data_IF_915781180811
#
_entry.id   IF_915781180811
#
_cell.length_a   1.000
_cell.length_b   1.000
_cell.length_c   1.000
_cell.angle_alpha   90.00
_cell.angle_beta   90.00
_cell.angle_gamma   90.00
#
_symmetry.space_group_name_H-M   'P 1'
#
loop_
_entity.id
_entity.type
_entity.pdbx_description
1 polymer ?
#
# COMPACT_ATOMS: atom_id res chain seq x y z
N UNK A 1 12.33 20.48 18.79
CA UNK A 1 12.89 21.73 18.44
C UNK A 1 14.25 21.27 17.47
N UNK A 2 15.35 21.47 18.92
CA UNK A 2 16.67 20.92 18.03
C UNK A 2 16.57 19.56 17.29
N UNK A 3 16.17 18.78 17.16
CA UNK A 3 16.21 17.48 16.75
C UNK A 3 15.31 18.07 15.44
N UNK A 4 14.68 18.63 15.10
CA UNK A 4 13.88 19.04 14.06
C UNK A 4 14.44 20.10 13.04
N UNK A 5 15.70 20.34 13.74
CA UNK A 5 16.67 21.48 12.58
C UNK A 5 17.65 20.66 12.09
N UNK A 6 18.20 19.55 12.79
CA UNK A 6 19.28 18.72 12.17
C UNK A 6 18.44 17.64 11.60
N UNK A 7 17.57 16.84 11.50
CA UNK A 7 16.64 15.35 11.61
C UNK A 7 17.10 15.94 9.60
N UNK A 8 17.24 14.60 9.17
CA UNK A 8 17.26 14.47 7.79
C UNK A 8 16.63 13.22 7.86
N UNK A 9 15.28 13.14 7.40
CA UNK A 9 14.96 11.70 6.96
C UNK A 9 15.25 10.65 6.05
N UNK A 10 14.99 9.44 6.45
CA UNK A 10 15.45 8.56 5.20
C UNK A 10 14.56 8.40 4.29
N UNK A 11 15.04 7.98 3.17
CA UNK A 11 14.39 8.17 1.89
C UNK A 11 14.32 6.15 1.73
N UNK A 12 13.28 5.64 1.19
CA UNK A 12 13.60 4.12 0.91
C UNK A 12 14.37 3.80 -0.45
N UNK A 13 14.31 2.70 -0.50
CA UNK A 13 14.27 1.98 -1.44
C UNK A 13 13.43 1.92 -2.48
N UNK A 14 13.45 2.18 -3.99
CA UNK A 14 11.87 1.83 -4.59
C UNK A 14 12.34 1.02 -5.96
N UNK A 15 11.03 0.21 -6.21
CA UNK A 15 11.64 -0.61 -7.09
C UNK A 15 10.42 -0.75 -8.20
N UNK A 16 10.90 -0.25 -9.62
CA UNK A 16 10.32 -0.38 -10.75
C UNK A 16 9.98 -1.52 -11.80
N UNK A 17 8.93 -1.73 -12.07
CA UNK A 17 9.11 -2.95 -12.84
C UNK A 17 8.36 -2.28 -14.22
N UNK A 18 9.35 -2.41 -15.26
CA UNK A 18 8.69 -1.95 -16.82
C UNK A 18 9.24 -3.14 -17.95
N UNK A 19 8.04 -3.66 -18.95
CA UNK A 19 8.45 -4.98 -19.40
C UNK A 19 9.37 -5.87 -19.04
N UNK A 20 8.91 -6.05 -17.80
CA UNK A 20 9.45 -7.40 -17.14
C UNK A 20 11.10 -7.11 -16.49
N UNK A 21 11.29 -5.74 -16.73
CA UNK A 21 12.57 -5.55 -16.57
C UNK A 21 12.41 -5.03 -15.14
N UNK A 22 13.53 -5.66 -13.74
CA UNK A 22 13.28 -5.01 -12.75
C UNK A 22 14.31 -3.96 -12.68
N UNK A 23 14.10 -2.70 -11.85
CA UNK A 23 14.78 -1.46 -12.13
C UNK A 23 14.67 -1.11 -10.57
N UNK A 24 15.93 -0.77 -9.32
CA UNK A 24 16.05 -0.74 -7.84
C UNK A 24 16.73 1.19 -7.91
N UNK A 25 16.08 2.24 -7.22
CA UNK A 25 16.66 3.41 -7.38
C UNK A 25 17.19 2.35 -5.22
N UNK A 26 18.52 3.09 -4.89
CA UNK A 26 19.34 3.01 -3.88
C UNK A 26 18.10 4.19 -2.69
N UNK A 27 18.07 3.21 -1.63
CA UNK A 27 17.81 4.29 -0.04
C UNK A 27 18.57 5.37 0.08
N UNK A 28 18.12 6.08 0.59
CA UNK A 28 19.03 7.26 1.02
C UNK A 28 18.95 6.82 2.80
N UNK A 29 20.57 6.92 3.59
CA UNK A 29 19.78 6.98 5.35
C UNK A 29 19.83 8.34 5.64
N UNK A 30 19.01 8.25 6.66
CA UNK A 30 18.91 9.52 6.92
C UNK A 30 19.63 10.05 8.60
N UNK A 31 19.47 11.40 8.95
CA UNK A 31 20.56 11.30 10.39
C UNK A 31 19.01 12.15 11.18
N UNK A 32 19.39 11.78 12.67
CA UNK A 32 18.83 11.95 14.10
C UNK A 32 19.66 12.53 14.86
N UNK A 33 18.97 13.02 16.54
CA UNK A 33 19.78 12.69 17.38
C UNK A 33 19.28 11.79 18.19
N UNK A 34 20.27 11.46 18.97
CA UNK A 34 19.75 10.41 20.17
C UNK A 34 19.32 10.86 21.38
N UNK A 35 18.03 11.54 21.19
CA UNK A 35 17.27 12.42 21.78
C UNK A 35 17.77 11.65 23.73
N UNK A 36 18.11 10.34 24.11
CA UNK A 36 18.44 9.96 25.46
C UNK A 36 19.50 10.41 25.61
N UNK A 37 20.46 10.24 25.16
CA UNK A 37 22.03 10.44 25.14
C UNK A 37 22.32 12.14 25.21
N UNK A 38 21.35 12.92 24.41
CA UNK A 38 21.35 14.26 24.73
C UNK A 38 20.49 14.78 26.23
N UNK A 39 19.63 14.23 26.47
CA UNK A 39 19.01 14.70 27.71
C UNK A 39 19.70 14.38 28.86
N UNK A 40 20.88 13.16 28.75
CA UNK A 40 21.30 12.87 30.03
C UNK A 40 22.81 13.86 29.88
N UNK A 41 23.37 13.97 28.77
CA UNK A 41 24.74 14.87 28.44
C UNK A 41 24.05 16.80 29.10
N UNK A 42 22.71 16.87 28.98
CA UNK A 42 22.32 17.95 29.20
C UNK A 42 22.08 18.16 31.24
N UNK A 43 21.71 17.06 31.77
CA UNK A 43 21.47 16.63 33.00
C UNK A 43 22.60 16.66 33.71
N UNK A 44 23.68 15.96 32.87
CA UNK A 44 25.55 16.05 33.54
C UNK A 44 26.10 17.30 33.42
N UNK A 45 25.73 18.30 32.54
CA UNK A 45 26.13 19.53 32.03
C UNK A 45 25.51 20.87 33.25
N UNK A 46 24.61 20.35 34.30
CA UNK A 46 23.71 21.38 34.33
C UNK A 46 24.44 21.40 36.47
N UNK A 47 25.37 22.29 36.29
CA UNK A 47 26.05 22.89 37.26
C UNK A 47 25.55 24.48 38.00
N UNK A 48 25.51 24.23 39.39
CA UNK A 48 24.85 25.69 40.04
C UNK A 48 26.28 26.73 39.93
N UNK A 49 27.05 26.11 38.95
CA UNK A 49 28.37 27.69 38.98
C UNK A 49 28.06 27.90 37.68
N UNK A 50 27.58 29.30 37.23
CA UNK A 50 27.15 29.36 35.60
C UNK A 50 28.68 29.37 34.69
N UNK A 51 28.31 28.27 33.66
CA UNK A 51 29.60 28.40 32.65
C UNK A 51 28.66 28.10 31.60
N UNK A 52 28.88 28.65 30.03
CA UNK A 52 28.42 28.22 29.13
C UNK A 52 28.89 27.30 28.30
N UNK A 53 28.24 26.13 28.84
CA UNK A 53 29.14 24.82 27.77
C UNK A 53 28.22 24.34 26.96
N UNK A 54 29.20 23.75 26.33
CA UNK A 54 28.59 23.51 24.67
C UNK A 54 28.42 21.92 24.98
N UNK A 55 27.77 21.42 24.60
CA UNK A 55 27.15 20.11 24.55
C UNK A 55 27.09 19.74 23.13
N UNK A 56 28.17 18.96 22.79
CA UNK A 56 28.87 18.16 21.21
C UNK A 56 28.00 16.64 21.16
N UNK A 57 27.05 17.02 20.25
CA UNK A 57 25.41 15.90 20.15
C UNK A 57 26.02 15.08 18.59
N UNK A 58 26.20 13.78 18.66
CA UNK A 58 26.43 12.88 17.41
C UNK A 58 25.15 12.85 17.18
N UNK A 59 25.15 12.63 15.77
CA UNK A 59 24.12 12.19 15.05
C UNK A 59 24.28 10.86 14.92
N UNK A 60 23.04 10.30 14.52
CA UNK A 60 22.44 8.95 14.33
C UNK A 60 22.23 8.33 13.07
N UNK A 61 22.80 7.67 12.12
CA UNK A 61 22.21 6.82 11.53
C UNK A 61 20.77 6.28 11.66
N UNK A 62 19.70 7.37 10.27
CA UNK A 62 18.35 7.13 10.53
C UNK A 62 18.05 6.07 9.33
N UNK A 63 17.91 4.31 9.79
CA UNK A 63 17.95 3.42 8.66
C UNK A 63 16.53 3.71 7.80
N UNK A 64 16.28 3.65 6.53
CA UNK A 64 15.17 3.77 6.01
C UNK A 64 14.38 2.26 5.88
N UNK A 65 13.20 2.04 6.11
CA UNK A 65 12.30 0.88 6.15
C UNK A 65 12.77 -0.55 5.47
N UNK A 66 12.94 0.06 4.04
CA UNK A 66 13.37 -0.39 2.35
C UNK A 66 14.38 -0.35 2.15
N UNK A 67 15.04 -1.40 1.86
CA UNK A 67 16.34 -1.49 1.64
C UNK A 67 16.59 -1.68 0.23
N UNK A 68 17.54 -1.43 -1.12
CA UNK A 68 18.32 -1.88 -1.97
C UNK A 68 18.40 -3.44 -2.18
N UNK A 69 19.17 -3.75 -0.97
CA UNK A 69 19.57 -5.47 -0.33
C UNK A 69 18.01 -5.75 -0.32
N UNK A 70 16.70 -5.25 0.40
CA UNK A 70 15.92 -6.55 0.56
C UNK A 70 14.74 -6.60 -0.63
N UNK A 71 14.78 -5.09 -1.89
CA UNK A 71 14.24 -5.58 -3.06
C UNK A 71 15.05 -6.49 -3.96
N UNK A 72 16.13 -6.70 -4.08
CA UNK A 72 17.27 -7.13 -4.68
C UNK A 72 16.57 -8.62 -4.69
N UNK A 73 15.89 -9.12 -3.64
CA UNK A 73 15.56 -10.33 -3.50
C UNK A 73 14.56 -10.60 -4.16
N UNK A 74 13.66 -9.81 -4.69
CA UNK A 74 12.63 -10.06 -5.67
C UNK A 74 12.98 -10.53 -7.06
N UNK A 75 13.03 -12.09 -7.31
CA UNK A 75 13.60 -12.25 -8.45
C UNK A 75 12.65 -12.77 -9.34
N UNK A 76 11.16 -12.83 -9.32
CA UNK A 76 10.33 -13.70 -9.60
C UNK A 76 8.61 -13.13 -9.69
N UNK A 77 8.00 -13.94 -10.42
CA UNK A 77 6.56 -13.86 -10.72
C UNK A 77 5.93 -14.64 -9.26
N UNK A 78 5.60 -14.67 -8.51
CA UNK A 78 4.79 -15.39 -7.94
C UNK A 78 3.79 -15.82 -8.32
N UNK A 79 2.81 -15.29 -8.83
CA UNK A 79 1.82 -15.95 -9.68
C UNK A 79 0.88 -14.96 -10.70
N UNK A 80 0.40 -15.19 -11.29
CA UNK A 80 -0.86 -14.25 -12.08
C UNK A 80 -1.96 -14.82 -12.07
N UNK A 81 -3.40 -13.85 -12.41
CA UNK A 81 -4.42 -13.52 -13.10
C UNK A 81 -4.94 -12.79 -13.90
N UNK A 82 -5.63 -13.34 -14.87
CA UNK A 82 -6.18 -12.34 -15.86
C UNK A 82 -8.04 -12.29 -15.80
N UNK A 83 -8.81 -11.35 -15.89
CA UNK A 83 -9.76 -11.13 -15.38
C UNK A 83 -10.33 -10.50 -17.34
N UNK A 84 -11.33 -11.24 -17.80
CA UNK A 84 -12.26 -10.30 -18.98
C UNK A 84 -12.96 -9.24 -18.83
N UNK A 85 -13.03 -8.06 -19.70
CA UNK A 85 -13.74 -7.28 -19.11
C UNK A 85 -14.65 -6.50 -20.82
N UNK A 86 -14.70 -7.37 -21.81
CA UNK A 86 -15.31 -7.65 -22.70
C UNK A 86 -16.88 -7.24 -22.77
N UNK A 87 -17.60 -5.99 -23.50
CA UNK A 87 -18.51 -5.51 -23.22
C UNK A 87 -19.24 -5.24 -21.83
N UNK A 88 -18.03 -4.51 -21.65
CA UNK A 88 -18.34 -3.39 -20.29
C UNK A 88 -18.61 -2.60 -20.67
N UNK A 89 -19.36 -1.86 -19.69
CA UNK A 89 -19.71 -0.20 -20.51
C UNK A 89 -18.59 0.71 -19.62
N UNK A 90 -18.38 1.96 -20.58
CA UNK A 90 -17.13 2.74 -21.07
C UNK A 90 -16.82 3.36 -19.23
N UNK A 91 -17.73 3.65 -18.62
CA UNK A 91 -17.74 3.98 -17.06
C UNK A 91 -17.09 3.15 -16.41
N UNK A 92 -17.50 1.97 -16.58
CA UNK A 92 -17.34 0.61 -15.77
C UNK A 92 -15.46 0.35 -15.98
N UNK A 93 -15.68 0.56 -17.21
CA UNK A 93 -13.89 0.17 -17.57
C UNK A 93 -13.20 0.91 -17.15
N UNK A 94 -13.66 2.42 -17.37
CA UNK A 94 -12.85 3.73 -16.57
C UNK A 94 -12.74 3.38 -14.70
N UNK A 95 -13.11 2.47 -14.40
CA UNK A 95 -13.57 2.43 -12.90
C UNK A 95 -12.18 1.24 -12.87
N UNK A 96 -12.54 0.36 -13.19
CA UNK A 96 -11.63 -0.92 -13.51
C UNK A 96 -10.00 -0.21 -13.75
N UNK A 97 -9.87 0.34 -14.85
CA UNK A 97 -8.34 0.97 -15.19
C UNK A 97 -8.11 2.14 -13.60
N UNK A 98 -9.15 2.59 -13.35
CA UNK A 98 -8.45 3.32 -12.21
C UNK A 98 -7.99 2.58 -10.82
N UNK A 99 -9.06 1.83 -10.31
CA UNK A 99 -8.94 0.61 -9.03
C UNK A 99 -7.47 -0.01 -9.92
N UNK A 100 -7.17 -0.34 -10.94
CA UNK A 100 -5.96 -1.20 -11.36
C UNK A 100 -4.36 -0.63 -11.40
N UNK A 101 -4.91 1.00 -11.45
CA UNK A 101 -4.03 1.57 -11.95
C UNK A 101 -3.32 1.85 -10.14
N UNK A 102 -4.29 1.96 -9.18
CA UNK A 102 -4.32 2.71 -7.82
C UNK A 102 -3.49 1.39 -7.08
N UNK A 103 -3.89 0.28 -7.70
CA UNK A 103 -2.73 -1.37 -6.85
C UNK A 103 -1.78 -1.40 -7.29
N UNK A 104 -1.53 -0.98 -8.79
CA UNK A 104 0.08 -1.49 -9.40
C UNK A 104 0.81 -0.67 -8.63
N UNK A 105 2.50 -1.38 -8.28
CA UNK A 105 3.37 -0.56 -7.86
C UNK A 105 3.30 -0.92 -6.67
N UNK A 106 1.90 -1.53 -5.78
CA UNK A 106 2.21 -1.34 -4.15
C UNK A 106 3.09 -2.62 -3.73
N UNK A 107 4.57 -2.17 -2.69
CA UNK A 107 5.15 -2.76 -2.21
C UNK A 107 4.87 -3.31 -1.24
N UNK A 108 5.11 -4.44 -0.62
CA UNK A 108 4.90 -4.92 0.58
C UNK A 108 5.96 -5.97 0.95
N UNK A 109 6.26 -5.32 2.18
CA UNK A 109 7.00 -6.12 3.46
C UNK A 109 6.92 -7.37 3.72
N UNK A 110 8.09 -8.21 3.98
CA UNK A 110 7.21 -9.65 4.66
C UNK A 110 6.45 -8.94 6.21
N UNK A 111 5.08 -9.44 6.46
CA UNK A 111 4.26 -9.04 7.64
C UNK A 111 3.80 -7.86 7.02
N UNK A 112 3.62 -7.01 5.83
CA UNK A 112 3.10 -5.85 5.57
C UNK A 112 1.40 -6.88 5.46
N UNK A 113 0.20 -5.65 5.33
CA UNK A 113 -1.29 -5.99 4.90
C UNK A 113 -1.47 -5.23 4.41
N UNK A 114 -1.63 -5.56 2.84
CA UNK A 114 -2.63 -4.51 1.92
C UNK A 114 -3.96 -4.94 2.39
N UNK A 115 -4.60 -3.76 2.06
CA UNK A 115 -5.70 -3.32 1.91
C UNK A 115 -6.64 -2.73 0.57
N UNK A 116 -7.80 -3.23 0.21
CA UNK A 116 -7.90 -2.71 -1.40
C UNK A 116 -8.30 -1.18 -1.40
N UNK A 117 -9.97 -1.15 -0.35
CA UNK A 117 -10.30 0.00 -0.34
C UNK A 117 -9.33 1.13 0.17
N UNK A 118 -8.07 0.97 0.81
CA UNK A 118 -7.10 2.10 1.05
C UNK A 118 -6.16 2.46 -0.24
N UNK A 119 -6.25 1.09 -0.80
CA UNK A 119 -5.28 1.33 -2.37
C UNK A 119 -6.16 2.05 -3.47
N UNK A 120 -7.48 1.87 -3.46
CA UNK A 120 -8.05 2.83 -4.39
C UNK A 120 -8.83 3.86 -4.19
N UNK A 121 -8.77 4.34 -2.76
CA UNK A 121 -9.42 5.49 -2.34
C UNK A 121 -10.92 5.49 -2.27
N UNK A 122 -11.29 6.99 -2.16
CA UNK A 122 -12.95 6.89 -2.44
C UNK A 122 -13.02 6.64 -3.88
N UNK A 123 -14.30 6.24 -4.09
CA UNK A 123 -15.03 5.72 -5.09
C UNK A 123 -15.68 7.27 -5.88
N UNK A 124 -15.34 8.48 -5.77
CA UNK A 124 -15.59 9.65 -6.02
C UNK A 124 -15.67 10.42 -7.48
N UNK A 125 -16.42 10.85 -8.05
CA UNK A 125 -16.11 11.58 -9.23
C UNK A 125 -14.84 12.57 -9.18
N UNK A 126 -14.67 13.31 -8.18
CA UNK A 126 -13.39 13.92 -8.26
C UNK A 126 -12.47 13.08 -8.13
N UNK A 127 -12.01 11.92 -7.61
CA UNK A 127 -11.11 11.12 -8.06
C UNK A 127 -11.24 10.22 -9.48
N UNK A 128 -12.14 10.97 -10.46
CA UNK A 128 -12.27 10.41 -11.76
C UNK A 128 -12.98 9.12 -11.59
N UNK A 129 -13.86 8.62 -10.85
CA UNK A 129 -14.72 7.28 -11.42
C UNK A 129 -15.88 7.81 -11.67
N UNK A 130 -16.20 6.90 -12.74
CA UNK A 130 -17.70 6.95 -13.47
C UNK A 130 -19.19 6.56 -12.50
N UNK A 131 -20.18 6.78 -13.00
CA UNK A 131 -21.14 5.85 -12.42
C UNK A 131 -21.18 5.08 -13.62
N UNK A 132 -21.33 3.75 -12.52
CA UNK A 132 -21.41 2.61 -13.50
C UNK A 132 -22.69 1.04 -12.97
N UNK A 133 -23.11 0.00 -13.52
CA UNK A 133 -23.83 -0.42 -12.32
C UNK A 133 -23.24 -1.23 -11.34
N UNK A 134 -23.49 -1.23 -10.26
CA UNK A 134 -23.38 -1.83 -9.30
C UNK A 134 -24.14 -2.54 -8.50
N UNK A 135 -23.70 -3.72 -7.65
CA UNK A 135 -24.86 -4.43 -6.74
C UNK A 135 -24.98 -3.87 -5.54
N UNK A 136 -25.76 -3.22 -5.05
CA UNK A 136 -26.30 -3.09 -3.84
C UNK A 136 -27.73 -3.01 -3.33
N UNK A 137 -27.58 -3.95 -2.18
CA UNK A 137 -28.90 -4.77 -1.22
C UNK A 137 -29.38 -5.71 -2.66
N UNK A 138 -28.80 -6.48 -3.47
CA UNK A 138 -29.57 -6.98 -4.17
C UNK A 138 -30.16 -6.53 -5.07
N UNK A 139 -29.93 -5.45 -5.68
CA UNK A 139 -30.56 -4.41 -7.00
C UNK A 139 -29.15 -4.38 -8.13
N UNK A 140 -29.36 -3.88 -9.21
CA UNK A 140 -28.37 -3.19 -9.74
C UNK A 140 -28.41 -1.57 -9.86
N UNK A 141 -27.94 -0.92 -9.20
CA UNK A 141 -27.84 0.53 -9.33
C UNK A 141 -26.41 1.10 -9.86
N UNK A 142 -27.29 2.62 -10.23
CA UNK A 142 -25.81 3.45 -10.82
C UNK A 142 -25.14 3.86 -10.06
N UNK A 143 -23.83 3.57 -9.82
CA UNK A 143 -23.06 4.26 -8.41
C UNK A 143 -21.44 4.77 -9.29
N UNK A 144 -20.71 5.54 -8.63
CA UNK A 144 -19.32 5.76 -8.32
C UNK A 144 -18.75 4.15 -8.14
N UNK A 145 -17.65 4.03 -9.53
CA UNK A 145 -17.12 2.77 -8.69
C UNK A 145 -17.33 2.18 -9.03
N UNK A 146 -18.77 1.28 -9.40
CA UNK A 146 -19.50 0.12 -10.48
C UNK A 146 -18.01 -0.10 -11.73
N UNK A 147 -17.60 -1.28 -10.83
CA UNK A 147 -16.83 -2.44 -11.33
C UNK A 147 -15.78 -2.36 -10.43
N UNK A 148 -15.65 -1.76 -9.30
CA UNK A 148 -14.33 -1.99 -8.50
C UNK A 148 -14.31 -3.00 -7.93
N UNK A 149 -15.30 -4.14 -7.64
CA UNK A 149 -15.35 -5.23 -7.21
C UNK A 149 -14.79 -6.49 -7.93
N UNK A 150 -14.56 -6.26 -9.53
CA UNK A 150 -14.37 -7.06 -10.38
C UNK A 150 -12.58 -6.99 -10.52
N UNK A 151 -12.26 -6.12 -9.93
CA UNK A 151 -10.47 -5.73 -9.78
C UNK A 151 -10.36 -6.37 -8.69
N UNK A 152 -11.26 -6.30 -7.34
CA UNK A 152 -10.70 -7.00 -5.97
C UNK A 152 -10.67 -8.39 -6.34
N UNK A 153 -11.87 -9.03 -7.03
CA UNK A 153 -11.36 -10.46 -7.51
C UNK A 153 -10.59 -10.46 -8.50
N UNK A 154 -10.30 -10.21 -9.34
CA UNK A 154 -8.76 -10.30 -10.08
C UNK A 154 -8.11 -10.55 -8.90
N UNK A 155 -7.64 -9.71 -8.35
CA UNK A 155 -6.72 -9.11 -7.28
C UNK A 155 -6.58 -10.99 -6.48
N UNK A 156 -7.66 -10.83 -5.68
CA UNK A 156 -8.07 -12.49 -4.51
C UNK A 156 -7.54 -13.47 -5.23
N UNK A 157 -7.75 -13.39 -6.76
CA UNK A 157 -7.69 -15.11 -7.25
C UNK A 157 -6.16 -14.79 -7.69
N UNK A 158 -5.16 -14.19 -8.22
CA UNK A 158 -3.75 -14.29 -8.02
C UNK A 158 -3.28 -14.18 -6.62
N UNK A 159 -3.54 -13.61 -5.69
CA UNK A 159 -3.19 -13.77 -4.15
C UNK A 159 -3.35 -14.92 -3.65
N UNK A 160 -4.64 -15.89 -4.15
CA UNK A 160 -4.94 -16.83 -3.16
C UNK A 160 -3.95 -18.28 -4.32
N UNK A 161 -3.70 -17.38 -5.14
CA UNK A 161 -2.47 -18.45 -6.61
C UNK A 161 -1.11 -18.34 -5.98
N UNK A 162 -0.72 -17.25 -5.88
CA UNK A 162 0.44 -17.00 -4.61
C UNK A 162 0.60 -17.65 -2.96
N UNK A 163 -0.45 -18.16 -3.03
CA UNK A 163 -0.52 -18.71 -1.62
C UNK A 163 -0.32 -17.87 -0.51
N UNK A 164 -0.76 -16.76 -0.55
CA UNK A 164 -0.57 -16.19 0.44
C UNK A 164 -1.90 -15.82 1.10
N UNK A 165 -1.99 -15.05 2.54
CA UNK A 165 -3.13 -15.18 3.20
C UNK A 165 -4.12 -14.15 3.19
N UNK A 166 -5.08 -14.07 2.75
CA UNK A 166 -5.96 -13.24 2.67
C UNK A 166 -6.18 -12.89 4.49
N UNK A 167 -6.28 -11.97 5.14
CA UNK A 167 -7.05 -11.85 6.62
C UNK A 167 -7.99 -11.37 6.49
N UNK A 168 -9.27 -10.54 5.47
CA UNK A 168 -10.16 -10.67 5.07
C UNK A 168 -10.83 -10.51 3.54
N UNK A 169 -11.68 -11.25 3.46
CA UNK A 169 -12.79 -11.56 2.35
C UNK A 169 -13.87 -11.77 2.34
N UNK A 170 -14.84 -11.15 1.61
CA UNK A 170 -16.33 -11.51 1.51
C UNK A 170 -16.61 -11.83 -0.06
N UNK A 171 -17.89 -12.77 -0.07
CA UNK A 171 -17.97 -13.44 -0.75
C UNK A 171 -19.35 -11.86 -1.30
N UNK A 172 -19.48 -12.43 -2.95
CA UNK A 172 -20.90 -11.14 -3.02
C UNK A 172 -21.71 -11.90 -2.43
N UNK A 173 -23.61 -11.31 -2.58
CA UNK A 173 -24.42 -11.66 -2.12
C UNK A 173 -25.47 -12.53 -3.25
N UNK A 174 -24.79 -12.06 -4.28
CA UNK A 174 -25.35 -12.72 -5.44
C UNK A 174 -24.49 -12.88 -6.49
N UNK A 175 -24.41 -13.63 -7.17
CA UNK A 175 -23.50 -14.75 -8.43
C UNK A 175 -23.09 -13.68 -9.06
N UNK A 176 -22.04 -13.24 -9.75
CA UNK A 176 -21.34 -12.19 -10.27
C UNK A 176 -20.66 -13.05 -11.47
N UNK A 177 -21.34 -12.48 -12.76
CA UNK A 177 -20.63 -13.40 -14.14
C UNK A 177 -19.38 -12.89 -14.49
N UNK A 178 -18.23 -12.45 -13.17
CA UNK A 178 -16.95 -12.75 -14.17
C UNK A 178 -16.02 -13.22 -13.14
N UNK A 179 -16.60 -14.28 -11.82
CA UNK A 179 -16.17 -15.32 -10.98
C UNK A 179 -17.15 -16.45 -10.97
N UNK A 180 -16.78 -17.44 -10.22
CA UNK A 180 -17.27 -18.77 -10.21
C UNK A 180 -17.24 -18.12 -8.68
N UNK A 181 -18.39 -18.73 -8.16
CA UNK A 181 -19.12 -19.31 -6.76
C UNK A 181 -17.71 -18.88 -5.87
N UNK A 182 -17.56 -18.92 -4.87
CA UNK A 182 -16.40 -18.46 -4.18
C UNK A 182 -15.30 -18.36 -3.93
N UNK A 183 -14.81 -17.93 -5.59
CA UNK A 183 -13.68 -17.77 -6.01
C UNK A 183 -13.81 -15.96 -6.19
N UNK A 184 -14.70 -15.12 -5.78
CA UNK A 184 -15.08 -13.88 -5.72
C UNK A 184 -14.25 -12.63 -4.52
N UNK A 185 -14.09 -11.59 -4.74
CA UNK A 185 -13.70 -10.88 -3.52
C UNK A 185 -14.94 -9.69 -3.45
N UNK A 186 -15.61 -9.11 -2.86
CA UNK A 186 -16.57 -8.28 -2.92
C UNK A 186 -15.47 -6.64 -1.92
N UNK A 187 -16.14 -5.68 -2.47
CA UNK A 187 -15.76 -4.51 -1.78
C UNK A 187 -16.76 -3.45 -1.65
N UNK A 188 -16.87 -2.72 -0.57
CA UNK A 188 -17.57 -1.53 -0.40
C UNK A 188 -16.75 -0.54 0.56
N UNK A 189 -16.78 0.39 0.24
CA UNK A 189 -15.84 1.76 0.52
C UNK A 189 -16.66 1.79 2.11
N UNK A 190 -15.75 1.83 3.20
CA UNK A 190 -16.63 2.24 4.24
C UNK A 190 -16.88 1.01 5.41
N UNK A 191 -17.05 0.12 4.72
CA UNK A 191 -17.86 -1.32 5.40
C UNK A 191 -16.93 -2.85 4.94
N UNK A 192 -16.64 -2.97 3.97
CA UNK A 192 -16.42 -4.25 3.13
C UNK A 192 -15.05 -3.97 2.17
N UNK A 193 -14.11 -4.62 2.99
CA UNK A 193 -12.63 -4.54 2.37
C UNK A 193 -12.17 -6.22 1.77
N UNK A 194 -11.41 -5.94 1.20
CA UNK A 194 -10.43 -7.24 0.65
C UNK A 194 -9.08 -6.85 1.36
N UNK A 195 -8.52 -7.65 2.02
CA UNK A 195 -7.14 -7.81 2.35
C UNK A 195 -6.56 -9.17 2.52
N UNK A 196 -5.23 -8.84 2.75
CA UNK A 196 -4.21 -9.79 2.63
C UNK A 196 -2.71 -9.47 3.28
N UNK A 197 -1.87 -10.56 3.52
CA UNK A 197 -0.61 -10.47 3.95
C UNK A 197 0.49 -11.22 3.07
N UNK A 198 0.97 -9.99 2.86
CA UNK A 198 3.11 -10.76 2.72
C UNK A 198 3.34 -11.71 3.77
N UNK A 199 3.55 -13.00 3.57
CA UNK A 199 3.57 -14.10 4.27
C UNK A 199 5.18 -14.76 3.99
N UNK A 200 5.69 -14.32 2.78
CA UNK A 200 6.83 -14.14 2.07
C UNK A 200 8.30 -13.57 2.39
#
# INVERSE_FOLDING_TARGET
YINDAVKVEPIDAAISISAGAISITNETIGKKINVEELVDKIKESISPEESEEVIVVELEDSVPRVTAAELQKIDGILSSFSGSYVNSAAGRVTNMKIATNSVNGTLLMPGDEFSYNKAIGETTAENGYQQAGAYVSGEVVQEYGGGVCHISTTLYRAVMRANLKSSLRYNHSMMVSYAEPSLDATVYEGDIDYRFVNTY
#
